data_IF_361292684132
#
_entry.id   IF_361292684132
#
_cell.length_a   1.000
_cell.length_b   1.000
_cell.length_c   1.000
_cell.angle_alpha   90.00
_cell.angle_beta   90.00
_cell.angle_gamma   90.00
#
_symmetry.space_group_name_H-M   'P 1'
#
loop_
_entity.id
_entity.type
_entity.pdbx_description
1 polymer ?
#
# COMPACT_ATOMS: atom_id res chain seq x y z
N UNK A 1 -3.84 -12.62 25.74
CA UNK A 1 -3.36 -12.29 24.59
C UNK A 1 -4.18 -11.48 23.46
N UNK A 2 -3.86 -9.81 23.78
CA UNK A 2 -4.91 -8.84 22.85
C UNK A 2 -3.76 -8.75 21.42
N UNK A 3 -4.53 -8.87 20.50
CA UNK A 3 -4.08 -8.73 18.99
C UNK A 3 -5.03 -7.90 18.35
N UNK A 4 -3.92 -6.43 17.61
CA UNK A 4 -4.87 -5.63 16.90
C UNK A 4 -5.58 -6.16 15.58
N UNK A 5 -6.38 -6.46 15.13
CA UNK A 5 -7.17 -6.86 14.27
C UNK A 5 -6.89 -6.18 12.45
N UNK A 6 -6.49 -4.96 13.07
CA UNK A 6 -6.37 -3.72 12.09
C UNK A 6 -4.66 -4.14 11.18
N UNK A 7 -3.81 -4.06 12.19
CA UNK A 7 -2.41 -4.62 11.78
C UNK A 7 -1.33 -5.50 12.29
N UNK A 8 -2.38 -6.88 12.98
CA UNK A 8 -2.08 -8.22 13.03
C UNK A 8 -0.87 -7.56 14.10
N UNK A 9 -0.45 -6.72 14.85
CA UNK A 9 0.34 -6.51 15.80
C UNK A 9 -0.15 -6.93 17.27
N UNK A 10 0.73 -7.58 18.05
CA UNK A 10 0.65 -7.78 19.34
C UNK A 10 0.35 -6.48 20.38
N UNK A 11 -0.75 -6.80 20.86
CA UNK A 11 -0.91 -5.00 21.59
C UNK A 11 -0.61 -5.80 23.45
N UNK A 12 -0.45 -6.82 24.13
CA UNK A 12 0.57 -7.17 25.05
C UNK A 12 -0.83 -8.01 25.72
N UNK A 13 -0.69 -8.04 27.09
CA UNK A 13 -1.87 -8.64 28.22
C UNK A 13 -2.26 -7.70 28.85
N UNK A 14 -1.83 -6.64 28.73
CA UNK A 14 -2.11 -5.65 29.69
C UNK A 14 -3.56 -4.85 30.14
N UNK A 15 -3.49 -5.70 30.73
CA UNK A 15 -5.35 -5.60 31.89
C UNK A 15 -4.95 -4.17 32.40
N UNK A 16 -3.95 -3.00 32.31
CA UNK A 16 -3.72 -1.67 33.11
C UNK A 16 -4.22 -0.88 32.05
N UNK A 17 -4.46 -1.05 30.89
CA UNK A 17 -4.75 -0.15 29.52
C UNK A 17 -5.90 -0.08 29.21
N UNK A 18 -7.03 -0.96 29.96
CA UNK A 18 -8.53 -1.41 29.26
C UNK A 18 -8.80 0.19 29.95
N UNK A 19 -9.99 0.57 28.36
CA UNK A 19 -10.90 1.47 28.44
C UNK A 19 -12.44 0.66 28.33
N UNK A 20 -12.49 1.08 28.97
CA UNK A 20 -14.30 0.80 29.13
C UNK A 20 -15.14 1.94 28.39
N UNK A 21 -15.64 1.33 26.96
CA UNK A 21 -16.71 2.40 25.96
C UNK A 21 -17.55 1.67 26.16
N UNK A 22 -18.48 3.07 26.78
CA UNK A 22 -19.70 2.77 26.70
C UNK A 22 -20.75 1.62 25.71
N UNK A 23 -21.00 1.27 25.68
CA UNK A 23 -21.82 0.11 24.91
C UNK A 23 -20.67 -0.37 23.38
N UNK A 24 -19.64 -0.61 24.09
CA UNK A 24 -18.96 -1.35 23.71
C UNK A 24 -17.86 -2.25 23.96
N UNK A 25 -17.58 -2.04 25.42
CA UNK A 25 -17.09 -2.90 26.59
C UNK A 25 -16.23 -2.63 26.64
N UNK A 26 -14.63 -3.32 27.08
CA UNK A 26 -13.80 -3.19 27.73
C UNK A 26 -12.96 -3.40 26.03
N UNK A 27 -12.07 -2.37 25.87
CA UNK A 27 -11.29 -2.36 24.86
C UNK A 27 -9.82 -2.27 25.34
N UNK A 28 -8.97 -2.15 24.08
CA UNK A 28 -7.20 -1.76 24.15
C UNK A 28 -7.29 -1.29 22.61
N UNK A 29 -6.52 0.12 22.97
CA UNK A 29 -6.14 1.03 21.74
C UNK A 29 -4.39 0.24 21.37
N UNK A 30 -4.98 0.15 19.93
CA UNK A 30 -3.23 -0.33 19.35
C UNK A 30 -2.91 0.74 19.04
N UNK A 31 -1.46 1.17 19.49
CA UNK A 31 -0.89 2.53 19.08
C UNK A 31 -0.18 2.36 17.49
N UNK A 32 -0.27 1.24 17.44
CA UNK A 32 0.71 1.46 15.59
C UNK A 32 -0.25 1.41 15.01
N UNK A 33 -1.71 0.91 15.08
CA UNK A 33 -2.75 1.62 14.21
C UNK A 33 -4.03 2.25 14.38
N UNK A 34 -3.46 2.75 15.59
CA UNK A 34 -4.61 3.35 16.39
C UNK A 34 -6.37 3.19 16.51
N UNK A 35 -6.75 1.48 16.11
CA UNK A 35 -7.32 0.83 16.18
C UNK A 35 -7.91 0.28 17.51
N UNK A 36 -9.19 1.12 17.97
CA UNK A 36 -10.35 -0.55 19.23
C UNK A 36 -9.77 -1.65 19.05
N UNK A 37 -8.97 -2.66 19.67
CA UNK A 37 -8.96 -3.61 19.15
C UNK A 37 -10.10 -4.59 20.32
N UNK A 38 -11.12 -5.26 20.30
CA UNK A 38 -12.30 -6.29 21.38
C UNK A 38 -10.66 -7.46 21.66
N UNK A 39 -10.64 -7.58 22.80
CA UNK A 39 -10.21 -8.77 23.75
C UNK A 39 -10.65 -10.13 23.11
N UNK A 40 -10.60 -10.68 22.06
CA UNK A 40 -10.37 -12.47 22.32
C UNK A 40 -9.94 -13.58 23.49
N UNK A 41 -10.58 -14.02 24.41
CA UNK A 41 -10.19 -14.60 25.19
C UNK A 41 -10.13 -15.95 23.37
N UNK A 42 -9.23 -16.66 23.63
CA UNK A 42 -8.74 -18.00 23.56
C UNK A 42 -8.49 -18.39 22.36
N UNK A 43 -8.27 -17.45 21.46
CA UNK A 43 -7.37 -17.81 20.24
C UNK A 43 -6.20 -17.86 20.36
N UNK A 44 -5.37 -19.29 20.18
CA UNK A 44 -4.21 -19.18 19.85
C UNK A 44 -3.64 -19.37 18.74
N UNK A 45 -4.06 -19.48 18.10
CA UNK A 45 -4.01 -19.29 15.76
C UNK A 45 -4.48 -18.01 15.70
N UNK A 46 -2.74 -17.60 15.63
CA UNK A 46 -2.44 -16.38 14.42
C UNK A 46 -3.96 -16.35 13.45
N UNK A 47 -4.20 -15.23 12.99
CA UNK A 47 -5.05 -15.24 11.81
C UNK A 47 -3.21 -15.15 10.98
N UNK A 48 -3.21 -16.14 10.37
CA UNK A 48 -2.05 -16.13 8.84
C UNK A 48 -2.36 -15.06 8.49
N UNK A 49 -1.25 -14.63 8.77
CA UNK A 49 -0.85 -13.08 7.85
C UNK A 49 -0.86 -13.57 6.31
N UNK A 50 -1.85 -12.89 5.99
CA UNK A 50 -2.29 -13.38 5.00
C UNK A 50 -0.88 -13.31 3.90
N UNK A 51 -0.17 -14.17 3.70
CA UNK A 51 1.12 -14.12 2.96
C UNK A 51 0.35 -13.60 1.45
N UNK A 52 0.59 -13.14 1.19
CA UNK A 52 0.35 -12.27 -0.24
C UNK A 52 1.39 -13.35 -1.13
N UNK A 53 0.49 -14.11 -1.98
CA UNK A 53 1.17 -15.46 -1.99
C UNK A 53 2.61 -14.84 -3.18
N UNK A 54 3.45 -15.25 -2.59
CA UNK A 54 5.24 -14.98 -3.45
C UNK A 54 5.09 -15.04 -5.13
N UNK A 55 4.10 -15.40 -6.23
CA UNK A 55 4.00 -15.44 -7.15
C UNK A 55 3.24 -13.75 -7.64
N UNK A 56 2.37 -13.62 -6.47
CA UNK A 56 1.49 -12.26 -6.67
C UNK A 56 2.81 -10.88 -6.67
N UNK A 57 4.10 -11.35 -5.62
CA UNK A 57 4.71 -10.21 -5.17
C UNK A 57 5.88 -10.38 -6.70
N UNK A 58 5.99 -11.40 -7.32
CA UNK A 58 6.98 -11.40 -8.52
C UNK A 58 5.63 -10.92 -9.87
N UNK A 59 4.59 -10.95 -9.57
CA UNK A 59 3.68 -10.15 -10.89
C UNK A 59 3.69 -8.96 -10.19
N UNK A 60 3.37 -8.45 -9.42
CA UNK A 60 3.53 -6.90 -8.72
C UNK A 60 4.98 -6.44 -9.30
N UNK A 61 6.13 -6.67 -8.92
CA UNK A 61 7.21 -6.37 -9.70
C UNK A 61 7.84 -6.49 -11.03
N UNK A 62 6.89 -7.31 -11.80
CA UNK A 62 7.09 -7.54 -12.97
C UNK A 62 6.38 -6.18 -13.93
N UNK A 63 4.99 -6.04 -13.39
CA UNK A 63 3.96 -5.22 -13.56
C UNK A 63 4.55 -3.66 -13.43
N UNK A 64 4.93 -3.43 -12.27
CA UNK A 64 6.09 -2.26 -11.67
C UNK A 64 6.73 -2.08 -13.19
N UNK A 65 7.80 -2.86 -13.59
CA UNK A 65 8.89 -2.48 -14.51
C UNK A 65 8.14 -2.40 -16.10
N UNK A 66 7.22 -2.91 -16.32
CA UNK A 66 6.53 -2.55 -17.46
C UNK A 66 6.10 -1.25 -17.33
N UNK A 67 5.37 -0.84 -16.23
CA UNK A 67 4.91 0.23 -16.08
C UNK A 67 5.60 1.78 -16.35
N UNK A 68 7.02 1.24 -15.81
CA UNK A 68 8.28 2.41 -15.85
C UNK A 68 8.60 2.45 -17.16
N UNK A 69 9.18 1.28 -17.77
CA UNK A 69 9.45 1.21 -19.20
C UNK A 69 8.84 1.87 -20.27
N UNK A 70 7.12 1.75 -20.24
CA UNK A 70 6.28 2.17 -20.99
C UNK A 70 6.20 4.00 -20.35
N UNK A 71 6.12 4.55 -19.67
CA UNK A 71 6.59 5.76 -18.88
C UNK A 71 7.43 6.15 -19.50
N UNK A 72 8.80 6.06 -19.63
CA UNK A 72 9.81 6.32 -20.52
C UNK A 72 9.93 6.31 -22.06
N UNK A 73 9.49 5.84 -22.91
CA UNK A 73 8.97 5.79 -23.86
C UNK A 73 7.79 6.72 -23.96
N UNK A 74 6.74 7.03 -23.02
CA UNK A 74 5.91 8.05 -23.59
C UNK A 74 6.64 9.34 -23.15
N UNK A 75 7.36 9.64 -22.41
CA UNK A 75 8.05 10.79 -22.06
C UNK A 75 8.59 11.29 -23.32
N UNK A 76 9.88 10.02 -23.65
CA UNK A 76 10.26 10.51 -24.74
C UNK A 76 9.91 10.77 -26.56
N UNK A 77 8.77 10.24 -26.52
CA UNK A 77 8.26 10.61 -27.41
C UNK A 77 7.00 11.93 -27.33
N UNK A 78 6.60 12.36 -25.62
CA UNK A 78 6.24 13.40 -25.51
C UNK A 78 6.87 14.70 -25.97
N UNK A 79 8.46 14.42 -25.42
CA UNK A 79 9.19 15.50 -25.47
C UNK A 79 9.72 15.56 -26.81
N UNK A 80 9.97 14.38 -27.47
CA UNK A 80 10.54 14.85 -29.26
C UNK A 80 8.70 15.80 -29.63
N UNK A 81 7.55 15.15 -29.93
CA UNK A 81 6.18 16.16 -30.40
C UNK A 81 6.20 17.27 -29.58
N UNK A 82 7.04 17.60 -28.83
CA UNK A 82 7.34 19.23 -28.16
C UNK A 82 8.20 20.44 -28.79
N UNK A 83 9.51 19.07 -29.28
CA UNK A 83 10.20 20.25 -29.76
C UNK A 83 10.25 20.08 -31.14
N UNK A 84 9.28 19.92 -32.03
CA UNK A 84 8.43 19.82 -33.16
C UNK A 84 7.35 20.75 -33.30
N UNK A 85 7.46 21.60 -32.31
CA UNK A 85 6.33 22.79 -32.61
C UNK A 85 4.80 22.63 -32.76
N UNK A 86 4.17 21.68 -33.97
CA UNK A 86 3.55 21.66 -34.20
C UNK A 86 2.28 20.90 -33.19
N UNK A 87 2.65 20.14 -32.17
CA UNK A 87 2.32 19.42 -31.24
C UNK A 87 2.17 19.24 -29.72
N UNK A 88 2.43 20.78 -29.64
CA UNK A 88 2.64 21.23 -27.97
C UNK A 88 1.84 20.31 -26.81
N UNK A 89 0.21 20.11 -27.00
CA UNK A 89 -0.82 20.34 -26.52
C UNK A 89 -0.65 19.08 -25.87
N UNK A 90 -0.70 18.24 -27.19
CA UNK A 90 -0.21 16.58 -27.38
C UNK A 90 0.79 15.63 -26.51
N UNK A 91 1.80 16.90 -26.95
CA UNK A 91 3.30 16.34 -25.88
C UNK A 91 3.49 16.66 -24.70
N UNK A 92 2.83 17.53 -24.33
CA UNK A 92 2.17 18.33 -22.83
C UNK A 92 1.42 17.22 -22.25
N UNK A 93 0.39 16.50 -22.40
CA UNK A 93 -0.71 15.35 -21.87
C UNK A 93 0.18 14.21 -21.88
N UNK A 94 1.00 13.88 -22.94
CA UNK A 94 2.17 12.69 -22.84
C UNK A 94 2.57 12.39 -21.78
N UNK A 95 3.76 13.88 -21.74
CA UNK A 95 4.41 14.10 -20.64
C UNK A 95 3.78 13.55 -18.99
N UNK A 96 2.19 14.18 -18.70
CA UNK A 96 1.40 14.00 -17.55
C UNK A 96 1.07 12.89 -17.28
N UNK A 97 1.34 12.31 -18.92
CA UNK A 97 0.40 11.18 -18.78
C UNK A 97 1.66 9.81 -17.98
N UNK A 98 2.63 10.15 -18.75
CA UNK A 98 4.10 9.44 -18.64
C UNK A 98 4.39 9.34 -16.91
N UNK A 99 4.20 10.71 -16.73
CA UNK A 99 4.83 10.86 -14.75
C UNK A 99 3.67 10.10 -13.64
N UNK A 100 2.55 10.01 -14.31
CA UNK A 100 1.53 9.46 -13.63
C UNK A 100 1.67 7.99 -13.54
N UNK A 101 2.20 7.17 -14.69
CA UNK A 101 2.59 5.89 -15.17
C UNK A 101 3.88 5.26 -14.37
N UNK A 102 5.10 6.75 -13.91
CA UNK A 102 6.01 6.17 -13.59
C UNK A 102 5.73 6.23 -12.04
N UNK A 103 4.96 7.14 -11.70
CA UNK A 103 4.51 7.45 -9.94
C UNK A 103 3.81 6.01 -9.71
N UNK A 104 2.73 5.39 -10.68
CA UNK A 104 1.91 4.46 -10.25
C UNK A 104 3.34 2.99 -10.28
N UNK A 105 4.27 3.09 -11.09
CA UNK A 105 5.18 2.09 -11.50
C UNK A 105 5.76 2.04 -10.04
N UNK A 106 6.47 3.07 -9.54
CA UNK A 106 7.25 3.39 -8.40
C UNK A 106 6.43 2.81 -7.17
N UNK A 107 5.48 3.05 -6.87
CA UNK A 107 4.55 2.74 -6.14
C UNK A 107 4.41 0.98 -5.77
N UNK A 108 4.33 0.55 -7.16
CA UNK A 108 3.91 -0.85 -7.09
C UNK A 108 5.70 -1.64 -6.41
N UNK A 109 6.50 -1.08 -7.17
CA UNK A 109 8.02 -1.58 -6.92
C UNK A 109 8.21 -1.48 -5.25
N UNK A 110 7.31 -0.66 -4.59
CA UNK A 110 7.83 -0.40 -3.33
C UNK A 110 6.77 -0.97 -2.44
N UNK A 111 5.69 -1.55 -2.46
CA UNK A 111 4.73 -2.62 -1.97
C UNK A 111 5.49 -3.64 -2.39
N UNK A 112 5.87 -4.02 -3.71
CA UNK A 112 7.00 -5.43 -3.74
C UNK A 112 7.77 -5.69 -3.02
N UNK A 113 8.42 -4.65 -2.63
CA UNK A 113 10.24 -4.64 -1.76
C UNK A 113 9.41 -4.41 -0.16
N UNK A 114 8.79 -4.69 0.13
CA UNK A 114 7.90 -4.11 1.92
C UNK A 114 7.82 -5.58 2.25
#
# INVERSE_FOLDING_TARGET
MAYCQGCGHYIGDYSAYRHNIPGKGALVLCYQCRHWAERHPGRTKFPAREIIPQQQTRRVRAYGSLYMMGAVGLFALGVFMLTRGNHFKTGLLLILGAVSLFSIGLGMRRFANR
#
